data_IF_743820263268
#
_entry.id   IF_743820263268
#
_cell.length_a   1.000
_cell.length_b   1.000
_cell.length_c   1.000
_cell.angle_alpha   90.00
_cell.angle_beta   90.00
_cell.angle_gamma   90.00
#
_symmetry.space_group_name_H-M   'P 1'
#
loop_
_entity.id
_entity.type
_entity.pdbx_description
1 polymer ?
#
# COMPACT_ATOMS: atom_id res chain seq x y z
N UNK A 1 50.05 -23.19 25.23
CA UNK A 1 48.41 -22.54 25.23
C UNK A 1 47.78 -21.80 24.06
N UNK A 2 46.56 -22.86 24.29
CA UNK A 2 45.62 -22.96 22.99
C UNK A 2 44.45 -21.58 23.30
N UNK A 3 44.47 -20.65 22.40
CA UNK A 3 43.36 -19.64 22.87
C UNK A 3 42.38 -20.34 22.00
N UNK A 4 41.06 -20.58 22.73
CA UNK A 4 39.67 -21.20 22.39
C UNK A 4 38.80 -19.92 22.28
N UNK A 5 38.38 -19.81 21.28
CA UNK A 5 38.08 -18.62 20.27
C UNK A 5 36.79 -19.47 20.73
N UNK A 6 36.02 -17.73 21.26
CA UNK A 6 34.28 -17.54 21.81
C UNK A 6 33.65 -17.40 20.21
N UNK A 7 32.85 -18.77 20.26
CA UNK A 7 31.88 -18.59 19.10
C UNK A 7 30.53 -17.64 19.53
N UNK A 8 30.68 -16.77 19.97
CA UNK A 8 30.25 -16.00 20.44
C UNK A 8 28.66 -14.97 19.36
N UNK A 9 29.13 -15.14 18.31
CA UNK A 9 28.66 -14.03 17.44
C UNK A 9 27.48 -14.75 16.22
N UNK A 10 26.66 -15.82 16.43
CA UNK A 10 25.87 -16.40 15.93
C UNK A 10 25.24 -15.04 14.86
N UNK A 11 25.21 -15.33 13.75
CA UNK A 11 24.26 -13.81 13.05
C UNK A 11 22.68 -14.12 13.19
N UNK A 12 22.07 -12.41 13.93
CA UNK A 12 20.52 -12.68 14.03
C UNK A 12 20.35 -12.13 12.57
N UNK A 13 19.36 -13.32 11.77
CA UNK A 13 19.08 -12.45 10.74
C UNK A 13 17.21 -11.57 11.14
N UNK A 14 17.69 -10.09 11.28
CA UNK A 14 16.28 -9.47 10.69
C UNK A 14 15.74 -9.59 9.68
N UNK A 15 14.57 -10.12 9.81
CA UNK A 15 13.57 -9.32 8.33
C UNK A 15 13.75 -7.93 7.89
N UNK A 16 13.69 -7.33 6.91
CA UNK A 16 13.58 -5.38 7.59
C UNK A 16 12.67 -5.70 5.67
N UNK A 17 11.80 -5.18 5.68
CA UNK A 17 10.17 -4.75 4.95
C UNK A 17 10.85 -3.55 4.70
N UNK A 18 11.06 -3.66 3.47
CA UNK A 18 11.72 -1.92 2.65
C UNK A 18 10.25 -1.68 2.46
N UNK A 19 9.50 -0.37 2.35
CA UNK A 19 8.03 0.33 2.06
C UNK A 19 8.38 1.14 1.14
N UNK A 20 8.08 0.60 -0.17
CA UNK A 20 7.79 2.09 -1.21
C UNK A 20 7.13 3.23 -0.70
N UNK A 21 7.51 4.57 -0.69
CA UNK A 21 7.10 5.29 0.04
C UNK A 21 6.28 5.68 -1.43
N UNK A 22 4.61 5.79 -0.65
CA UNK A 22 3.69 6.27 -1.46
C UNK A 22 3.49 8.07 -1.61
N UNK A 23 3.78 8.31 -3.15
CA UNK A 23 3.51 9.71 -3.45
C UNK A 23 2.22 10.53 -2.47
N UNK A 24 2.55 11.80 -2.17
CA UNK A 24 2.08 12.43 -1.46
C UNK A 24 0.30 12.49 -1.89
N UNK A 25 -0.06 12.51 -3.43
CA UNK A 25 -1.05 12.58 -3.68
C UNK A 25 -1.85 11.49 -3.78
N UNK A 26 -1.41 10.27 -3.65
CA UNK A 26 -1.92 9.13 -3.02
C UNK A 26 -1.96 8.97 -1.84
N UNK A 27 -1.24 9.54 -0.83
CA UNK A 27 -1.86 9.35 0.91
C UNK A 27 -3.19 9.57 1.08
N UNK A 28 -4.27 10.18 0.83
CA UNK A 28 -5.36 9.80 0.71
C UNK A 28 -6.29 8.60 0.94
N UNK A 29 -5.47 7.76 0.27
CA UNK A 29 -5.97 6.15 0.24
C UNK A 29 -5.60 4.92 0.68
N UNK A 30 -3.79 5.92 1.14
CA UNK A 30 -3.01 4.74 2.76
C UNK A 30 -4.27 5.00 3.57
N UNK A 31 -4.67 6.08 3.72
CA UNK A 31 -5.80 6.75 5.15
C UNK A 31 -6.94 5.82 4.77
N UNK A 32 -7.58 5.98 3.97
CA UNK A 32 -8.95 5.22 3.52
C UNK A 32 -8.35 3.41 3.83
N UNK A 33 -7.36 3.11 3.47
CA UNK A 33 -7.17 1.95 3.44
C UNK A 33 -6.78 1.02 4.77
N UNK A 34 -6.27 1.48 5.58
CA UNK A 34 -6.29 1.80 7.21
C UNK A 34 -7.35 2.04 8.18
N UNK A 35 -8.58 2.22 7.67
CA UNK A 35 -9.79 2.59 7.77
C UNK A 35 -10.71 1.30 7.62
N UNK A 36 -11.47 0.61 9.09
CA UNK A 36 -12.83 -0.09 7.79
C UNK A 36 -14.08 0.57 7.26
N UNK A 37 -13.94 1.60 7.15
CA UNK A 37 -15.13 2.27 6.22
C UNK A 37 -15.21 1.61 4.70
N UNK A 38 -13.90 1.59 4.30
CA UNK A 38 -14.15 1.55 3.06
C UNK A 38 -14.47 -0.14 2.87
N UNK A 39 -14.81 -0.56 3.26
CA UNK A 39 -15.36 -2.17 3.96
C UNK A 39 -17.08 -1.82 2.96
N UNK A 40 -17.99 -0.81 3.61
CA UNK A 40 -19.16 -0.32 3.65
C UNK A 40 -19.09 0.55 2.23
N UNK A 41 -17.90 0.84 1.74
CA UNK A 41 -18.21 1.85 0.43
C UNK A 41 -17.45 0.52 -0.81
N UNK A 42 -18.54 0.79 -1.78
CA UNK A 42 -18.56 0.20 -3.11
C UNK A 42 -17.54 0.93 -4.26
N UNK A 43 -17.65 2.59 -3.65
CA UNK A 43 -16.38 3.04 -4.82
C UNK A 43 -15.32 3.06 -3.97
N UNK A 44 -14.79 2.68 -2.92
CA UNK A 44 -13.69 2.68 -2.60
C UNK A 44 -13.29 0.72 -2.99
N UNK A 45 -13.99 0.29 -3.21
CA UNK A 45 -13.43 -1.38 -3.22
C UNK A 45 -13.15 -1.27 -5.04
N UNK A 46 -13.97 -0.51 -5.79
CA UNK A 46 -14.05 -0.55 -7.11
C UNK A 46 -12.67 0.28 -7.19
N UNK A 47 -12.36 1.57 -6.67
CA UNK A 47 -11.35 2.41 -6.39
C UNK A 47 -9.80 1.44 -6.56
N UNK A 48 -9.63 0.46 -5.30
CA UNK A 48 -8.58 -0.49 -5.13
C UNK A 48 -8.54 -1.44 -6.35
N UNK A 49 -9.19 -1.72 -6.77
CA UNK A 49 -9.86 -3.02 -7.99
C UNK A 49 -8.91 -2.16 -9.12
N UNK A 50 -9.53 -0.81 -9.63
CA UNK A 50 -8.74 0.01 -10.39
C UNK A 50 -7.11 0.03 -10.57
N UNK A 51 -6.42 0.07 -9.26
CA UNK A 51 -5.38 0.86 -9.26
C UNK A 51 -4.23 -0.36 -9.96
N UNK A 52 -4.79 -1.91 -9.60
CA UNK A 52 -4.06 -2.59 -9.71
C UNK A 52 -4.73 -4.14 -9.56
N UNK A 53 -5.42 -4.27 -10.49
CA UNK A 53 -6.12 -5.48 -10.27
C UNK A 53 -5.39 -6.84 -10.03
N UNK A 54 -4.27 -6.86 -10.55
CA UNK A 54 -3.82 -8.26 -10.53
C UNK A 54 -3.26 -8.13 -9.51
N UNK A 55 -2.66 -7.61 -8.95
CA UNK A 55 -2.02 -7.21 -7.51
C UNK A 55 -2.74 -7.21 -6.75
N UNK A 56 -4.47 -6.37 -6.43
CA UNK A 56 -5.06 -6.76 -5.81
C UNK A 56 -6.12 -8.03 -5.76
N UNK A 57 -6.34 -9.27 -6.47
CA UNK A 57 -6.60 -10.11 -6.31
C UNK A 57 -5.38 -10.79 -5.70
N UNK A 58 -3.71 -10.82 -5.83
CA UNK A 58 -3.05 -11.39 -5.43
C UNK A 58 -3.00 -11.26 -3.81
N UNK A 59 -3.40 -9.94 -3.50
CA UNK A 59 -3.04 -9.93 -2.12
C UNK A 59 -4.02 -10.24 -1.19
N UNK A 60 -5.34 -10.77 -1.97
CA UNK A 60 -6.57 -10.87 -1.34
C UNK A 60 -7.34 -10.02 -0.88
N UNK A 61 -6.93 -9.05 -1.82
CA UNK A 61 -8.53 -8.29 -1.70
C UNK A 61 -7.95 -6.74 -0.31
N UNK A 62 -6.55 -7.07 -0.14
CA UNK A 62 -6.15 -6.30 0.92
C UNK A 62 -5.68 -5.10 0.36
N UNK A 63 -6.39 -3.66 0.59
CA UNK A 63 -6.03 -2.32 -0.18
C UNK A 63 -4.39 -1.55 0.77
N UNK A 64 -4.25 -2.20 1.89
CA UNK A 64 -2.78 -1.73 2.75
C UNK A 64 -1.67 -2.65 1.55
N UNK A 65 -2.33 -4.09 1.25
CA UNK A 65 -0.55 -5.02 1.18
C UNK A 65 -1.08 -4.11 -0.36
N UNK A 66 -2.08 -4.10 -1.09
CA UNK A 66 -2.36 -3.66 -2.74
C UNK A 66 -0.97 -1.99 -2.23
N UNK A 67 -1.21 -1.33 -1.79
CA UNK A 67 -0.79 0.09 -2.00
C UNK A 67 0.81 0.15 -1.47
N UNK A 68 1.17 -0.97 -0.61
CA UNK A 68 2.45 -1.42 -0.57
C UNK A 68 3.35 -1.86 -1.30
N UNK A 69 2.98 -2.80 -2.53
CA UNK A 69 3.60 -3.41 -3.41
C UNK A 69 3.01 -3.21 -4.88
N UNK A 70 2.49 -1.78 -4.80
CA UNK A 70 2.40 -1.05 -6.07
C UNK A 70 3.64 -0.38 -7.12
N UNK A 71 3.93 -0.88 -7.99
CA UNK A 71 4.57 -0.72 -8.58
C UNK A 71 4.65 0.97 -8.85
N UNK A 72 6.28 1.40 -9.10
CA UNK A 72 6.35 2.73 -9.35
C UNK A 72 6.10 2.86 -10.96
N UNK A 73 6.11 1.97 -11.90
CA UNK A 73 4.85 2.83 -13.17
C UNK A 73 3.52 2.86 -13.05
N UNK A 74 3.31 1.74 -12.33
CA UNK A 74 1.75 2.11 -11.78
C UNK A 74 0.86 3.32 -11.14
N UNK A 75 1.82 3.80 -10.44
CA UNK A 75 1.97 4.63 -9.17
C UNK A 75 1.57 5.84 -10.30
N UNK A 76 2.88 6.08 -11.54
CA UNK A 76 3.13 7.25 -12.37
C UNK A 76 1.83 6.98 -13.38
N UNK A 77 0.98 5.82 -13.87
CA UNK A 77 0.36 6.15 -14.52
C UNK A 77 -0.87 6.25 -13.45
N UNK A 78 -1.56 5.95 -12.51
CA UNK A 78 -2.27 6.36 -12.21
C UNK A 78 -2.24 8.07 -11.58
N UNK A 79 -1.11 8.71 -11.78
CA UNK A 79 -0.74 10.28 -11.21
C UNK A 79 -1.17 10.72 -12.59
N UNK A 80 -0.60 9.97 -13.96
CA UNK A 80 -1.23 10.95 -14.67
C UNK A 80 -2.51 10.72 -15.09
N UNK A 81 -3.37 9.82 -14.51
CA UNK A 81 -4.60 9.85 -14.89
C UNK A 81 -5.79 10.80 -14.04
N UNK A 82 -6.47 11.64 -14.28
CA UNK A 82 -6.71 12.88 -14.15
C UNK A 82 -8.15 12.70 -13.24
N UNK A 83 -8.49 11.62 -14.88
CA UNK A 83 -9.87 10.85 -14.30
C UNK A 83 -9.78 9.90 -12.98
N UNK A 84 -8.90 9.13 -12.68
CA UNK A 84 -8.70 8.35 -11.58
C UNK A 84 -8.80 9.16 -10.30
N UNK A 85 -7.20 10.46 -10.20
CA UNK A 85 -6.98 11.45 -9.38
C UNK A 85 -7.96 12.03 -8.74
N UNK A 86 -9.04 12.32 -10.02
CA UNK A 86 -10.60 13.21 -9.86
C UNK A 86 -11.39 12.11 -8.75
N UNK A 87 -11.87 11.02 -9.20
CA UNK A 87 -12.24 9.90 -8.34
C UNK A 87 -11.95 9.55 -6.99
N UNK A 88 -10.79 9.41 -7.14
CA UNK A 88 -10.04 9.22 -5.66
C UNK A 88 -9.97 10.96 -4.93
N UNK A 89 -10.12 11.40 -5.34
CA UNK A 89 -10.06 12.94 -4.62
C UNK A 89 -11.76 13.13 -3.61
N UNK A 90 -12.83 12.62 -4.67
CA UNK A 90 -14.42 11.93 -4.47
C UNK A 90 -14.67 11.62 -3.41
N UNK A 91 -14.14 10.27 -3.46
CA UNK A 91 -13.94 8.93 -2.54
C UNK A 91 -13.33 9.90 -0.91
N UNK A 92 -12.37 10.09 -1.28
CA UNK A 92 -11.74 10.86 0.27
C UNK A 92 -12.78 12.22 0.61
N UNK A 93 -13.47 13.28 0.28
CA UNK A 93 -14.09 13.88 0.80
C UNK A 93 -15.64 13.14 1.11
N UNK A 94 -15.99 12.10 0.65
CA UNK A 94 -16.88 11.44 1.09
C UNK A 94 -16.78 10.17 2.66
N UNK A 95 -15.07 10.18 2.71
CA UNK A 95 -14.58 9.68 3.74
C UNK A 95 -14.42 10.42 4.65
N UNK A 96 -14.37 11.59 4.56
CA UNK A 96 -13.93 12.69 5.41
C UNK A 96 -15.41 13.56 6.30
N UNK A 97 -16.41 13.46 5.74
CA UNK A 97 -17.70 13.58 5.86
C UNK A 97 -18.89 12.71 6.36
N UNK A 98 -18.09 11.48 6.55
CA UNK A 98 -18.92 9.86 7.15
C UNK A 98 -18.82 10.23 8.51
#
# INVERSE_FOLDING_TARGET
MIIKASYSNTPVWHDVHVHSILPEELRPLEEIAHNLWWVWSEEAKEIFELLDYEEYEKCGKNPVALLQNLRTEKTEEIMKNADLMARIGRLHQSYKNY
#
